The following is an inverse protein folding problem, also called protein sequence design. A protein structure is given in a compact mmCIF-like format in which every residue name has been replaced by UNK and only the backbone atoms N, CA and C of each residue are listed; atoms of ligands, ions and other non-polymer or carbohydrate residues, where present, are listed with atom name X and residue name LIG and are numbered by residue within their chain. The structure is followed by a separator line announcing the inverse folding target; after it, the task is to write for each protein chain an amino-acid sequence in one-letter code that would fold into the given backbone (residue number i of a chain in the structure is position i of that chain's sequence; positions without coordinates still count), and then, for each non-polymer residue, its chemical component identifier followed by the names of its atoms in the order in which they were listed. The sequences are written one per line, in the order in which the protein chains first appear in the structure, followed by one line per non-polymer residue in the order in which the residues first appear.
data_IF_747776458192
#
_entry.id   IF_747776458192
#
_cell.length_a   1.000
_cell.length_b   1.000
_cell.length_c   1.000
_cell.angle_alpha   90.00
_cell.angle_beta   90.00
_cell.angle_gamma   90.00
#
_symmetry.space_group_name_H-M   'P 1'
#
loop_
_entity.id
_entity.type
_entity.pdbx_description
1 polymer ?
#
# COMPACT_ATOMS: atom_id res chain seq x y z
N UNK A 1 -5.40 11.49 35.97
CA UNK A 1 -5.12 10.05 35.17
C UNK A 1 -3.62 10.61 33.75
N UNK A 2 -2.82 9.50 34.32
CA UNK A 2 -1.43 9.91 33.56
C UNK A 2 -2.11 8.80 32.32
N UNK A 3 -2.66 9.34 31.15
CA UNK A 3 -2.92 8.61 29.83
C UNK A 3 -1.30 7.65 29.46
N UNK A 4 -1.77 6.66 29.61
CA UNK A 4 -0.33 5.82 28.74
C UNK A 4 -0.29 5.97 27.27
N UNK A 5 1.30 6.45 26.72
CA UNK A 5 1.71 6.48 25.39
C UNK A 5 0.68 5.21 24.46
N UNK A 6 0.43 5.64 23.45
CA UNK A 6 -0.09 4.59 22.03
C UNK A 6 1.13 3.45 22.28
N UNK A 7 2.02 3.81 22.15
CA UNK A 7 3.30 2.51 22.25
C UNK A 7 3.18 1.67 23.58
N UNK A 8 2.97 2.40 24.62
CA UNK A 8 2.70 1.58 25.98
C UNK A 8 1.64 0.90 26.01
N UNK A 9 0.53 0.77 25.63
CA UNK A 9 -0.51 0.05 25.52
C UNK A 9 -0.55 -0.62 24.29
N UNK A 10 -0.07 -0.69 23.05
CA UNK A 10 1.01 -1.56 22.19
C UNK A 10 1.37 -2.85 22.56
N UNK A 11 2.82 -2.03 23.29
CA UNK A 11 3.90 -3.65 24.10
C UNK A 11 3.13 -4.11 25.11
N UNK A 12 2.20 -3.47 25.63
CA UNK A 12 1.43 -4.30 26.77
C UNK A 12 0.69 -5.44 26.20
N UNK A 13 -0.22 -5.34 24.98
CA UNK A 13 -1.02 -5.76 24.14
C UNK A 13 -0.78 -7.91 23.88
N UNK A 14 -1.91 -8.51 24.77
CA UNK A 14 -1.47 -10.27 24.51
C UNK A 14 -2.12 -10.33 23.24
N UNK A 15 -1.05 -9.98 22.48
CA UNK A 15 -0.63 -10.82 21.02
C UNK A 15 -1.36 -12.22 20.66
N UNK A 16 -2.19 -12.72 20.26
CA UNK A 16 -2.46 -14.18 19.46
C UNK A 16 -1.40 -14.64 18.47
N UNK A 17 -0.67 -15.77 18.80
CA UNK A 17 0.03 -16.32 17.31
C UNK A 17 -0.85 -15.98 16.11
N UNK A 18 -0.48 -15.59 14.61
CA UNK A 18 -1.47 -15.21 13.42
C UNK A 18 -2.15 -16.03 13.08
N UNK A 19 -1.25 -17.54 12.95
CA UNK A 19 -2.35 -18.75 12.74
C UNK A 19 -3.16 -19.02 13.45
N UNK A 20 -3.21 -18.48 14.63
CA UNK A 20 -4.57 -19.26 16.02
C UNK A 20 -5.72 -17.99 14.90
N UNK A 21 -5.55 -16.34 15.41
CA UNK A 21 -6.57 -15.54 14.42
C UNK A 21 -6.69 -16.10 13.06
N UNK A 22 -6.09 -16.11 12.24
CA UNK A 22 -6.53 -16.95 11.24
C UNK A 22 -7.46 -18.13 11.03
N UNK A 23 -6.87 -19.39 12.01
CA UNK A 23 -8.04 -20.07 11.80
C UNK A 23 -9.49 -20.16 13.00
N UNK A 24 -9.07 -19.41 13.79
CA UNK A 24 -10.38 -19.22 14.64
C UNK A 24 -11.04 -18.19 13.79
N UNK A 25 -10.60 -17.18 13.73
CA UNK A 25 -11.70 -15.40 12.91
C UNK A 25 -11.74 -16.29 11.43
N UNK A 26 -11.11 -16.63 10.68
CA UNK A 26 -11.29 -16.42 9.18
C UNK A 26 -11.32 -17.83 8.40
N UNK A 27 -10.81 -19.07 9.09
CA UNK A 27 -11.13 -20.16 8.48
C UNK A 27 -9.94 -20.54 7.70
N UNK A 28 -8.88 -19.57 7.67
CA UNK A 28 -7.80 -20.06 7.09
C UNK A 28 -6.91 -20.75 7.35
N UNK A 29 -6.54 -22.04 6.84
CA UNK A 29 -5.36 -22.59 7.17
C UNK A 29 -4.20 -22.46 6.86
N UNK A 30 -3.00 -23.05 7.79
CA UNK A 30 -1.78 -22.69 8.48
C UNK A 30 -0.52 -23.09 7.09
N UNK A 31 -1.48 -23.60 5.83
CA UNK A 31 -0.56 -24.00 4.53
C UNK A 31 -0.80 -22.82 3.34
N UNK A 32 -2.07 -21.82 3.89
CA UNK A 32 -1.97 -20.83 2.98
C UNK A 32 -1.76 -19.26 3.72
N UNK A 33 -0.89 -19.59 4.47
CA UNK A 33 0.21 -18.57 5.39
C UNK A 33 1.57 -18.64 5.22
N UNK A 34 2.16 -17.69 5.11
CA UNK A 34 3.54 -17.60 5.08
C UNK A 34 4.44 -16.84 6.13
N UNK A 35 4.22 -17.27 7.13
CA UNK A 35 4.69 -16.59 8.57
C UNK A 35 5.85 -15.32 8.66
N UNK A 36 5.74 -14.43 9.05
CA UNK A 36 6.40 -13.61 9.06
C UNK A 36 6.99 -12.96 10.88
N UNK A 37 7.61 -13.82 11.69
CA UNK A 37 7.60 -14.51 12.77
C UNK A 37 6.15 -14.69 13.52
N UNK A 38 6.05 -14.38 14.58
CA UNK A 38 4.70 -15.49 15.32
C UNK A 38 3.09 -14.68 14.89
N UNK A 39 3.69 -12.95 14.63
CA UNK A 39 2.03 -12.33 14.67
C UNK A 39 2.18 -11.62 13.48
N UNK A 40 2.63 -11.95 12.65
CA UNK A 40 2.59 -11.55 10.94
C UNK A 40 2.72 -12.61 10.08
N UNK A 41 1.65 -12.48 9.18
CA UNK A 41 1.78 -13.53 8.13
C UNK A 41 1.32 -12.72 7.01
N UNK A 42 2.09 -13.72 5.41
CA UNK A 42 1.16 -13.17 4.27
C UNK A 42 0.28 -14.09 3.64
N UNK A 43 -0.81 -14.14 3.30
CA UNK A 43 -1.82 -15.02 3.01
C UNK A 43 -1.10 -15.02 0.98
N UNK A 44 -1.52 -16.42 0.87
CA UNK A 44 -1.14 -17.01 -0.22
C UNK A 44 -1.99 -16.39 -1.45
N UNK A 45 -1.48 -16.04 -2.81
CA UNK A 45 -2.19 -16.16 -3.79
C UNK A 45 -3.37 -17.25 -3.96
N UNK A 46 -2.66 -18.17 -3.61
CA UNK A 46 -3.29 -19.61 -4.73
C UNK A 46 -4.36 -19.33 -3.65
N UNK A 47 -4.67 -19.59 -2.65
CA UNK A 47 -5.57 -19.65 -1.16
C UNK A 47 -6.70 -18.44 -1.87
N UNK A 48 -6.27 -17.24 -2.03
CA UNK A 48 -7.08 -16.19 -2.53
C UNK A 48 -8.21 -16.33 -3.47
N UNK A 49 -7.18 -16.73 -4.64
CA UNK A 49 -7.86 -17.37 -6.45
C UNK A 49 -9.08 -18.47 -5.81
N UNK A 50 -8.90 -19.62 -4.28
CA UNK A 50 -10.16 -20.76 -3.99
C UNK A 50 -11.47 -19.67 -3.80
N UNK A 51 -11.20 -18.41 -3.00
CA UNK A 51 -12.35 -17.59 -2.57
C UNK A 51 -13.67 -17.16 -3.38
N UNK A 52 -13.23 -17.23 -5.09
CA UNK A 52 -13.33 -16.29 -5.61
C UNK A 52 -15.55 -16.68 -5.90
N UNK A 53 -15.79 -17.91 -5.58
CA UNK A 53 -17.28 -18.51 -5.37
C UNK A 53 -18.22 -18.44 -3.43
N UNK A 54 -16.86 -17.89 -3.02
CA UNK A 54 -18.06 -17.37 -1.69
C UNK A 54 -18.34 -16.11 -1.93
N UNK A 55 -19.73 -16.04 -1.52
CA UNK A 55 -20.68 -14.50 -1.37
C UNK A 55 -19.88 -13.43 -0.78
N UNK A 56 -19.52 -12.22 -1.23
CA UNK A 56 -18.81 -10.99 -0.41
C UNK A 56 -19.72 -10.66 0.71
N UNK A 57 -19.33 -10.18 1.59
CA UNK A 57 -19.77 -9.39 2.56
C UNK A 57 -20.10 -8.06 1.69
N UNK A 58 -20.36 -7.60 3.43
CA UNK A 58 -21.13 -5.79 3.20
C UNK A 58 -19.53 -5.27 3.50
N UNK A 59 -19.22 -3.84 2.51
CA UNK A 59 -18.39 -3.11 2.24
C UNK A 59 -18.63 -1.83 3.56
N UNK A 60 -17.96 -1.37 4.10
CA UNK A 60 -17.63 -0.40 5.08
C UNK A 60 -16.64 0.95 4.50
N UNK A 61 -17.25 1.94 4.01
CA UNK A 61 -15.91 3.27 3.87
C UNK A 61 -15.80 4.30 5.23
N UNK A 62 -14.67 3.95 5.59
CA UNK A 62 -14.52 4.86 6.65
C UNK A 62 -13.57 6.11 6.22
N UNK A 63 -14.17 7.32 5.75
CA UNK A 63 -13.78 8.73 5.51
C UNK A 63 -13.80 9.87 6.59
N UNK A 64 -13.54 11.22 6.51
CA UNK A 64 -12.63 11.94 7.40
C UNK A 64 -13.71 13.23 6.52
N UNK A 65 -14.17 14.54 7.37
CA UNK A 65 -14.13 15.91 6.96
C UNK A 65 -12.18 16.41 6.52
N UNK A 66 -12.54 17.19 6.16
CA UNK A 66 -11.27 17.88 5.86
C UNK A 66 -10.29 18.24 6.65
N UNK A 67 -9.51 17.44 6.69
CA UNK A 67 -8.27 17.25 8.01
C UNK A 67 -7.65 18.98 8.51
N UNK A 68 -7.83 18.87 10.11
CA UNK A 68 -7.33 19.83 10.26
C UNK A 68 -6.03 19.75 11.58
N UNK A 69 -5.25 20.74 11.84
CA UNK A 69 -4.18 20.26 12.58
C UNK A 69 -4.56 19.77 14.37
N UNK A 70 -6.03 19.43 14.68
CA UNK A 70 -6.45 19.00 15.89
C UNK A 70 -6.56 17.48 15.53
N UNK A 71 -6.55 17.13 14.39
CA UNK A 71 -6.30 15.32 14.03
C UNK A 71 -7.76 14.77 14.59
N UNK A 72 -8.39 14.11 13.29
CA UNK A 72 -9.95 14.05 13.32
C UNK A 72 -10.30 12.40 14.09
N UNK A 73 -8.96 11.52 13.99
CA UNK A 73 -9.07 10.04 14.19
C UNK A 73 -9.64 8.60 13.93
N UNK A 74 -9.56 9.23 12.50
CA UNK A 74 -10.37 8.58 11.34
C UNK A 74 -9.70 6.85 11.62
N UNK A 75 -7.92 6.41 11.14
CA UNK A 75 -8.14 5.16 11.50
C UNK A 75 -7.91 4.58 12.73
N UNK A 76 -8.21 5.10 13.90
CA UNK A 76 -8.55 4.67 14.95
C UNK A 76 -9.95 4.42 14.71
N UNK A 77 -11.11 5.48 14.20
CA UNK A 77 -12.39 5.14 14.21
C UNK A 77 -12.69 3.64 13.25
N UNK A 78 -11.78 3.33 12.17
CA UNK A 78 -11.68 2.29 11.20
C UNK A 78 -11.74 0.83 12.41
N UNK A 79 -10.40 1.08 13.14
CA UNK A 79 -9.83 0.04 13.57
C UNK A 79 -11.20 -0.16 14.88
N UNK A 80 -11.32 1.01 15.46
CA UNK A 80 -12.39 0.68 16.69
C UNK A 80 -13.71 0.53 16.43
N UNK A 81 -14.46 0.49 15.54
CA UNK A 81 -15.73 0.32 14.47
C UNK A 81 -15.68 -0.97 13.76
N UNK A 82 -14.10 -1.53 13.63
CA UNK A 82 -13.97 -3.61 13.41
C UNK A 82 -14.14 -4.32 14.59
N UNK A 83 -13.47 -4.04 15.78
CA UNK A 83 -13.33 -4.08 17.28
C UNK A 83 -15.01 -4.27 17.62
N UNK A 84 -15.21 -2.99 17.76
CA UNK A 84 -17.04 -3.06 18.02
C UNK A 84 -17.63 -4.19 17.23
N UNK A 85 -17.86 -4.45 16.35
CA UNK A 85 -18.95 -5.67 14.93
C UNK A 85 -18.27 -6.56 15.76
N UNK A 86 -17.05 -7.26 16.10
CA UNK A 86 -16.62 -8.47 16.15
C UNK A 86 -17.37 -8.82 17.68
N UNK A 87 -17.18 -7.51 18.53
CA UNK A 87 -17.99 -7.78 19.93
C UNK A 87 -19.20 -8.46 19.69
N UNK A 88 -20.14 -7.70 18.72
CA UNK A 88 -21.19 -8.25 18.35
C UNK A 88 -21.68 -9.01 17.95
N UNK A 89 -20.60 -9.88 18.01
CA UNK A 89 -19.92 -11.39 17.39
C UNK A 89 -20.51 -11.08 15.68
N UNK A 90 -20.26 -10.25 15.11
CA UNK A 90 -20.27 -9.86 13.61
C UNK A 90 -19.15 -10.22 13.15
N UNK A 91 -18.80 -11.30 12.29
CA UNK A 91 -17.19 -11.63 11.46
C UNK A 91 -16.75 -10.26 10.60
N UNK A 92 -15.76 -9.49 11.54
CA UNK A 92 -15.78 -8.28 10.43
C UNK A 92 -14.22 -8.43 10.10
N UNK A 93 -13.68 -7.79 9.26
CA UNK A 93 -12.32 -8.12 9.40
C UNK A 93 -11.88 -6.19 8.85
N UNK A 94 -10.85 -5.55 8.88
CA UNK A 94 -10.09 -4.19 8.83
C UNK A 94 -9.58 -4.84 7.50
N UNK A 95 -9.40 -3.38 6.65
CA UNK A 95 -8.31 -3.00 5.79
C UNK A 95 -7.83 -1.68 6.36
N UNK A 96 -6.60 -1.50 6.06
CA UNK A 96 -5.88 -0.59 6.39
C UNK A 96 -4.27 -0.48 5.35
N UNK A 97 -3.86 0.87 5.12
CA UNK A 97 -2.30 1.39 4.39
C UNK A 97 -1.51 0.94 5.07
N UNK A 98 0.06 0.48 4.33
CA UNK A 98 1.02 0.24 5.06
C UNK A 98 1.13 1.88 5.19
N UNK A 99 1.99 2.49 6.27
CA UNK A 99 2.41 3.72 6.64
C UNK A 99 3.93 3.38 5.98
N UNK A 100 4.37 4.84 5.48
CA UNK A 100 5.65 4.94 5.10
C UNK A 100 6.94 4.75 6.42
N UNK A 101 8.01 4.26 5.79
CA UNK A 101 9.17 4.83 7.23
C UNK A 101 9.71 5.86 6.89
N UNK A 102 10.10 6.70 6.36
CA UNK A 102 10.41 7.93 6.22
C UNK A 102 9.96 8.49 7.08
N UNK A 103 8.62 9.13 7.39
CA UNK A 103 8.42 9.88 8.27
C UNK A 103 8.19 9.55 9.77
N UNK A 104 8.62 7.99 10.10
CA UNK A 104 8.51 7.22 11.45
C UNK A 104 9.90 7.85 12.20
N UNK A 105 11.03 8.87 10.91
CA UNK A 105 12.56 9.27 11.74
C UNK A 105 11.97 10.55 11.38
N UNK A 106 10.75 11.33 10.93
CA UNK A 106 10.62 12.75 11.64
C UNK A 106 9.39 13.13 12.57
N UNK A 107 8.63 13.98 11.81
CA UNK A 107 7.34 13.94 13.34
C UNK A 107 6.28 13.57 13.24
N UNK A 108 5.73 12.55 12.49
CA UNK A 108 4.92 11.77 12.24
C UNK A 108 4.95 10.23 12.86
N UNK A 109 4.49 10.33 14.33
CA UNK A 109 4.74 8.23 14.71
C UNK A 109 3.12 8.11 14.15
N UNK A 110 3.25 6.60 13.79
CA UNK A 110 2.21 6.04 13.83
C UNK A 110 0.49 6.10 13.02
N UNK A 111 0.89 5.17 11.85
CA UNK A 111 -0.78 5.13 11.16
C UNK A 111 -1.82 3.69 11.96
N UNK A 112 -1.20 3.42 12.45
CA UNK A 112 -1.64 2.05 13.04
C UNK A 112 -2.95 2.39 14.02
N UNK A 113 -3.51 3.31 13.90
CA UNK A 113 -4.37 3.74 15.21
C UNK A 113 -3.96 4.42 16.27
N UNK A 114 -4.97 4.28 17.13
CA UNK A 114 -4.90 5.38 18.45
C UNK A 114 -5.43 4.78 19.75
N UNK A 115 -4.82 4.74 21.45
CA UNK A 115 -5.56 4.43 22.73
C UNK A 115 -5.47 3.46 22.58
N UNK A 116 -6.82 2.99 22.51
CA UNK A 116 -7.12 1.41 22.87
C UNK A 116 -7.68 0.92 21.34
N UNK A 117 -7.76 1.06 20.60
CA UNK A 117 -7.89 1.24 18.78
C UNK A 117 -6.79 0.60 18.15
N UNK A 118 -5.87 0.35 18.45
CA UNK A 118 -4.75 -0.12 17.78
C UNK A 118 -4.22 -1.60 16.45
N UNK A 119 -3.86 -1.21 15.54
CA UNK A 119 -3.21 -2.34 15.10
C UNK A 119 -1.67 -3.41 15.85
N UNK A 120 -1.17 -3.97 15.99
CA UNK A 120 -0.22 -4.96 16.17
C UNK A 120 0.50 -6.27 15.62
N UNK A 121 1.46 -5.96 15.67
CA UNK A 121 2.83 -5.54 16.24
C UNK A 121 3.09 -4.17 15.53
N UNK A 122 2.97 -2.81 16.23
CA UNK A 122 3.25 -1.55 15.81
C UNK A 122 4.43 -1.31 15.20
N UNK A 123 5.45 -1.25 16.10
CA UNK A 123 6.83 -1.35 16.28
C UNK A 123 7.15 -1.81 13.98
N UNK A 124 7.09 -3.19 13.81
CA UNK A 124 6.78 -3.67 12.86
C UNK A 124 6.22 -3.18 11.77
N UNK A 125 5.11 -2.46 11.81
CA UNK A 125 4.25 -1.93 11.09
C UNK A 125 4.76 -0.82 10.11
N UNK A 126 5.64 -0.19 11.48
CA UNK A 126 5.84 1.39 11.51
C UNK A 126 7.61 1.47 10.68
N UNK A 127 8.02 0.12 10.66
CA UNK A 127 9.60 -0.32 9.94
C UNK A 127 9.24 -1.06 8.74
N UNK A 128 10.32 -2.24 8.73
CA UNK A 128 10.06 -2.72 7.40
C UNK A 128 9.15 -3.89 7.34
N UNK A 129 8.17 -4.08 7.90
CA UNK A 129 6.99 -5.12 8.21
C UNK A 129 7.22 -6.13 7.71
N UNK A 130 6.73 -6.47 6.70
CA UNK A 130 6.86 -7.90 5.33
C UNK A 130 7.84 -7.62 4.11
N UNK A 131 8.23 -6.26 4.38
CA UNK A 131 9.46 -5.68 2.81
C UNK A 131 8.43 -5.42 1.85
N UNK A 132 6.93 -4.87 1.84
CA UNK A 132 6.64 -4.60 0.66
C UNK A 132 7.10 -3.71 -0.06
N UNK A 133 7.08 -2.29 0.98
CA UNK A 133 7.85 -0.49 0.43
C UNK A 133 9.37 -1.24 -0.09
N UNK A 134 9.82 -2.40 0.11
CA UNK A 134 11.49 -2.41 -0.13
C UNK A 134 11.48 -3.30 -1.59
N UNK A 135 10.47 -3.90 -1.90
CA UNK A 135 9.79 -4.72 -2.86
C UNK A 135 9.72 -3.56 -4.22
N UNK A 136 8.73 -2.92 -3.84
CA UNK A 136 8.10 -1.49 -4.50
C UNK A 136 9.22 -0.55 -4.95
N UNK A 137 10.26 0.20 -4.03
CA UNK A 137 11.25 0.44 -4.03
C UNK A 137 12.49 -0.29 -5.23
N UNK A 138 12.22 -1.14 -4.81
CA UNK A 138 13.55 -1.84 -6.07
C UNK A 138 13.18 -2.12 -7.55
N UNK A 139 11.47 -2.71 -7.26
CA UNK A 139 10.75 -2.63 -8.46
C UNK A 139 10.79 -1.29 -9.88
N UNK A 140 10.66 -0.29 -8.76
CA UNK A 140 10.70 1.05 -9.24
C UNK A 140 12.33 1.69 -9.54
N UNK A 141 12.84 1.37 -9.15
CA UNK A 141 14.90 1.57 -9.27
C UNK A 141 15.31 0.95 -9.91
N UNK A 142 14.54 -0.56 -10.51
CA UNK A 142 15.08 -1.27 -11.56
C UNK A 142 14.57 -0.37 -12.97
N UNK A 143 13.48 -0.14 -12.85
CA UNK A 143 12.84 0.41 -14.01
C UNK A 143 13.47 2.12 -14.44
N UNK A 144 13.86 2.61 -13.29
CA UNK A 144 14.77 3.76 -13.82
C UNK A 144 16.34 3.63 -14.41
N UNK A 145 17.16 2.42 -13.75
CA UNK A 145 18.27 1.52 -14.31
C UNK A 145 18.11 1.34 -15.67
N UNK A 146 16.77 0.20 -15.99
CA UNK A 146 16.62 -0.12 -17.24
C UNK A 146 16.81 1.40 -18.42
N UNK A 147 15.71 2.09 -18.09
CA UNK A 147 16.16 3.46 -18.85
C UNK A 147 17.04 4.10 -18.58
N UNK A 148 18.00 4.26 -17.89
CA UNK A 148 19.31 5.30 -18.27
C UNK A 148 20.36 4.09 -18.97
N UNK A 149 20.38 2.40 -18.53
CA UNK A 149 20.89 1.44 -19.47
C UNK A 149 20.50 1.70 -21.09
N UNK A 150 19.14 1.61 -21.22
CA UNK A 150 18.50 1.90 -22.65
C UNK A 150 19.22 2.99 -23.45
N UNK A 151 19.30 4.08 -22.63
CA UNK A 151 19.70 5.34 -23.14
C UNK A 151 21.16 5.37 -23.72
N UNK A 152 22.19 4.77 -22.58
CA UNK A 152 23.03 4.40 -22.74
C UNK A 152 23.61 3.52 -23.99
N UNK A 153 23.13 2.59 -23.96
CA UNK A 153 23.74 1.24 -25.14
C UNK A 153 22.85 2.18 -26.29
N UNK A 154 21.99 2.96 -26.49
CA UNK A 154 20.95 3.54 -27.73
C UNK A 154 20.41 2.79 -28.10
N UNK A 155 19.96 1.99 -27.80
CA UNK A 155 18.49 0.73 -28.00
C UNK A 155 17.52 1.87 -28.62
N UNK A 156 16.76 1.18 -29.14
CA UNK A 156 15.39 1.33 -29.91
C UNK A 156 14.34 0.84 -29.32
N UNK A 157 13.41 1.64 -28.72
CA UNK A 157 12.71 3.38 -29.55
C UNK A 157 14.31 4.26 -28.70
N UNK A 158 14.14 5.09 -29.16
CA UNK A 158 15.31 6.26 -28.67
C UNK A 158 14.50 7.48 -27.91
N UNK A 159 15.11 7.00 -26.62
CA UNK A 159 14.57 8.33 -25.60
C UNK A 159 15.54 9.35 -25.32
N UNK A 160 14.33 10.78 -25.58
CA UNK A 160 15.08 11.98 -24.85
C UNK A 160 15.14 12.38 -23.86
N UNK A 161 16.89 12.05 -23.09
CA UNK A 161 17.11 12.10 -21.92
C UNK A 161 16.17 13.51 -21.35
N UNK A 162 16.04 14.39 -21.97
CA UNK A 162 15.34 15.74 -20.86
C UNK A 162 13.92 15.38 -21.25
N UNK A 163 13.13 14.27 -21.86
CA UNK A 163 11.96 14.12 -21.81
C UNK A 163 11.59 12.70 -20.80
N UNK A 164 12.63 12.42 -20.20
CA UNK A 164 12.31 11.29 -18.89
C UNK A 164 11.38 11.44 -17.80
N UNK A 165 10.41 11.40 -17.72
CA UNK A 165 9.51 11.57 -16.63
C UNK A 165 9.55 10.50 -15.23
N UNK A 166 9.88 9.64 -15.82
CA UNK A 166 10.15 8.15 -14.65
C UNK A 166 11.20 9.03 -13.50
N UNK A 167 10.95 8.93 -12.26
CA UNK A 167 11.89 9.16 -11.22
C UNK A 167 12.47 8.12 -10.61
N UNK A 168 13.51 8.25 -9.36
CA UNK A 168 13.97 7.35 -8.66
C UNK A 168 12.68 7.72 -7.18
N UNK A 169 12.68 6.64 -6.76
CA UNK A 169 12.36 6.71 -5.17
C UNK A 169 13.01 5.74 -4.14
N UNK A 170 13.24 6.67 -3.06
CA UNK A 170 13.99 5.89 -1.73
C UNK A 170 12.47 6.43 -0.74
N UNK A 171 12.27 5.31 0.27
CA UNK A 171 11.64 5.61 1.27
C UNK A 171 12.22 5.95 2.51
N UNK A 172 12.74 7.65 2.48
CA UNK A 172 13.42 8.65 3.23
C UNK A 172 12.54 9.79 3.35
N UNK A 173 12.63 10.61 3.88
CA UNK A 173 12.47 12.24 4.29
C UNK A 173 13.72 12.69 3.76
N UNK A 174 14.18 12.47 2.52
CA UNK A 174 15.47 13.55 2.05
C UNK A 174 15.34 14.63 0.95
N UNK A 175 15.30 15.60 1.50
CA UNK A 175 14.96 16.66 0.68
C UNK A 175 16.08 17.11 -0.56
N UNK A 176 17.39 15.98 -0.66
CA UNK A 176 18.55 17.02 -0.63
C UNK A 176 18.54 16.04 -2.38
N UNK A 177 17.64 15.09 -2.38
CA UNK A 177 17.25 14.32 -3.37
C UNK A 177 16.53 14.61 -4.30
N UNK A 178 15.48 15.70 -4.30
CA UNK A 178 14.71 16.45 -5.00
C UNK A 178 14.94 16.76 -6.47
N UNK A 179 16.01 17.46 -6.79
CA UNK A 179 16.60 17.50 -7.77
C UNK A 179 17.83 16.99 -8.22
N UNK A 180 18.83 16.81 -8.87
CA UNK A 180 19.86 15.92 -9.29
C UNK A 180 19.97 16.12 -10.81
N UNK A 181 21.47 16.32 -10.94
CA UNK A 181 22.14 15.27 -12.12
C UNK A 181 22.46 14.24 -12.35
N UNK A 182 22.19 13.39 -13.03
CA UNK A 182 22.74 11.57 -12.68
C UNK A 182 23.84 11.64 -13.60
N UNK A 183 24.44 10.40 -13.62
CA UNK A 183 25.25 10.09 -15.14
C UNK A 183 26.35 10.75 -15.36
N UNK A 184 27.13 11.48 -14.24
CA UNK A 184 28.22 12.35 -14.30
C UNK A 184 29.58 11.20 -14.53
N UNK A 185 30.82 12.04 -14.69
CA UNK A 185 32.08 11.18 -14.54
C UNK A 185 32.57 10.50 -15.84
N UNK A 186 32.31 11.08 -17.42
CA UNK A 186 32.69 10.71 -18.48
C UNK A 186 31.86 9.57 -19.13
N UNK A 187 32.75 9.08 -19.99
CA UNK A 187 31.97 7.93 -21.46
C UNK A 187 31.71 7.45 -20.56
N UNK A 188 31.89 6.06 -19.45
CA UNK A 188 31.94 5.28 -18.80
C UNK A 188 30.01 4.94 -18.23
N UNK A 189 30.18 6.37 -17.25
CA UNK A 189 28.88 6.18 -16.45
C UNK A 189 27.70 6.69 -17.14
N UNK A 190 27.20 7.07 -18.13
CA UNK A 190 26.52 7.46 -18.71
C UNK A 190 26.05 8.63 -19.95
N UNK A 191 24.59 9.15 -19.36
CA UNK A 191 25.06 10.62 -20.34
C UNK A 191 23.91 11.53 -19.35
N UNK A 192 24.62 12.72 -18.80
CA UNK A 192 24.22 13.78 -17.75
C UNK A 192 22.48 14.09 -18.01
N UNK A 193 21.78 14.22 -17.16
CA UNK A 193 20.32 14.62 -17.45
C UNK A 193 20.07 14.60 -15.82
N UNK A 194 19.12 15.89 -16.27
CA UNK A 194 18.13 16.41 -14.65
C UNK A 194 17.18 14.76 -14.28
N UNK A 195 17.31 14.53 -13.04
CA UNK A 195 16.74 13.70 -12.78
C UNK A 195 16.04 14.03 -10.80
N UNK A 196 15.55 13.21 -10.40
CA UNK A 196 15.54 13.44 -9.03
C UNK A 196 14.60 11.81 -8.05
N UNK A 197 14.34 12.23 -7.23
CA UNK A 197 13.82 11.37 -5.94
C UNK A 197 12.26 11.62 -5.37
N UNK A 198 11.55 10.49 -5.73
CA UNK A 198 10.69 10.70 -4.55
C UNK A 198 10.10 10.02 -3.59
N UNK A 199 9.44 10.01 -2.43
CA UNK A 199 9.39 9.06 -1.66
C UNK A 199 8.53 7.35 -2.24
N UNK A 200 9.29 6.37 -1.70
CA UNK A 200 8.74 5.25 -2.58
C UNK A 200 6.84 5.35 -2.42
N UNK A 201 6.34 5.56 -1.31
CA UNK A 201 4.82 5.42 -1.94
C UNK A 201 4.38 6.49 -2.42
N UNK A 202 4.77 7.42 -3.70
CA UNK A 202 4.68 8.13 -4.60
C UNK A 202 4.55 7.93 -5.66
N UNK A 203 5.56 6.65 -5.84
CA UNK A 203 5.61 5.62 -7.40
C UNK A 203 4.41 4.89 -7.58
N UNK A 204 4.29 5.40 -8.80
CA UNK A 204 3.05 5.06 -9.46
C UNK A 204 3.26 3.13 -9.49
N UNK A 205 4.64 2.77 -9.31
CA UNK A 205 4.06 1.57 -8.99
C UNK A 205 3.18 0.80 -7.73
N UNK A 206 3.46 2.15 -6.78
CA UNK A 206 2.89 1.77 -5.31
C UNK A 206 0.82 2.07 -5.69
N UNK A 207 0.80 2.79 -6.98
CA UNK A 207 -0.46 2.81 -7.28
C UNK A 207 -1.52 1.63 -8.11
N UNK A 208 -0.43 1.78 -9.05
CA UNK A 208 -0.43 -0.12 -9.75
C UNK A 208 -0.40 -1.19 -8.87
N UNK A 209 0.16 -1.02 -7.94
CA UNK A 209 0.63 -2.27 -7.01
C UNK A 209 -1.00 -2.38 -5.96
N UNK A 210 -2.07 -1.14 -5.63
CA UNK A 210 -3.00 -0.78 -4.95
C UNK A 210 -4.34 -1.03 -6.32
N UNK A 211 -4.01 -0.99 -7.57
CA UNK A 211 -5.28 -1.35 -8.10
C UNK A 211 -4.96 -2.44 -9.09
N UNK A 212 -4.15 -3.23 -8.84
CA UNK A 212 -3.68 -4.70 -9.37
C UNK A 212 -4.73 -5.59 -8.92
N UNK A 213 -5.17 -6.79 -9.73
CA UNK A 213 -6.26 -7.70 -8.95
C UNK A 213 -5.58 -9.21 -9.01
N UNK A 214 -4.52 -9.31 -9.37
CA UNK A 214 -3.49 -10.73 -9.41
C UNK A 214 -2.28 -10.29 -10.26
N UNK A 215 -1.45 -11.12 -10.02
CA UNK A 215 -0.32 -10.79 -10.41
C UNK A 215 0.05 -10.48 -12.37
N UNK A 216 -0.74 -11.01 -13.26
CA UNK A 216 -0.68 -10.94 -14.28
C UNK A 216 -1.40 -9.33 -14.71
N UNK A 217 -2.68 -9.12 -13.67
CA UNK A 217 -2.84 -7.39 -14.07
C UNK A 217 -1.98 -6.63 -13.63
N UNK A 218 -1.16 -6.99 -12.58
CA UNK A 218 0.03 -6.45 -12.20
C UNK A 218 0.72 -5.76 -13.64
N UNK A 219 1.39 -6.89 -13.93
CA UNK A 219 2.51 -7.49 -14.88
C UNK A 219 2.05 -6.39 -16.00
N UNK A 220 0.79 -6.48 -16.26
CA UNK A 220 0.03 -5.85 -17.84
C UNK A 220 -0.25 -4.30 -17.38
N UNK A 221 -0.26 -3.61 -15.91
CA UNK A 221 -0.47 -2.42 -15.51
C UNK A 221 1.15 -1.80 -15.74
N UNK A 222 1.80 -2.86 -14.85
CA UNK A 222 3.18 -1.89 -15.19
C UNK A 222 3.52 -1.66 -16.78
N UNK A 223 3.77 -2.72 -18.00
CA UNK A 223 3.96 -2.95 -19.06
C UNK A 223 3.29 -1.39 -19.19
N UNK A 224 2.51 -0.56 -19.36
CA UNK A 224 1.99 0.37 -20.00
C UNK A 224 2.59 1.93 -19.04
N UNK A 225 3.26 1.84 -18.10
CA UNK A 225 3.75 2.68 -17.11
C UNK A 225 4.68 3.79 -18.71
N UNK A 226 4.35 4.86 -18.80
CA UNK A 226 5.16 5.55 -19.87
C UNK A 226 6.38 6.27 -19.07
N UNK A 227 7.27 5.88 -19.44
CA UNK A 227 8.93 6.04 -18.92
C UNK A 227 9.28 7.56 -19.14
N UNK A 228 8.97 7.81 -20.83
CA UNK A 228 9.44 9.08 -21.08
C UNK A 228 8.82 9.35 -22.54
N UNK A 229 9.70 10.01 -23.83
CA UNK A 229 9.77 10.32 -25.01
C UNK A 229 10.65 10.10 -25.65
N UNK A 230 10.49 10.19 -27.03
CA UNK A 230 10.94 10.03 -28.20
C UNK A 230 11.36 11.29 -28.25
N UNK A 231 12.84 11.63 -29.43
CA UNK A 231 12.62 13.74 -29.79
C UNK A 231 11.77 13.76 -30.80
N UNK A 232 10.97 12.42 -31.43
CA UNK A 232 9.62 13.09 -32.09
C UNK A 232 8.38 13.48 -31.14
N UNK A 233 8.34 12.89 -30.26
CA UNK A 233 7.45 12.74 -28.92
C UNK A 233 6.51 11.96 -28.47
N UNK A 234 6.86 10.50 -29.47
CA UNK A 234 6.33 9.36 -29.17
C UNK A 234 6.37 9.13 -27.61
N UNK A 235 5.16 8.79 -26.74
CA UNK A 235 5.75 7.78 -25.76
C UNK A 235 6.48 6.35 -25.59
N UNK A 236 7.48 6.33 -24.70
CA UNK A 236 8.19 4.98 -24.35
C UNK A 236 7.31 4.14 -23.16
N UNK A 237 7.09 3.17 -23.25
CA UNK A 237 6.94 2.05 -22.12
C UNK A 237 7.67 1.20 -21.39
N UNK A 238 7.35 1.49 -19.90
CA UNK A 238 8.05 -0.38 -19.45
C UNK A 238 8.06 -1.60 -20.11
N UNK A 239 7.45 -1.30 -21.07
CA UNK A 239 6.84 -2.54 -22.09
C UNK A 239 7.95 -2.82 -23.17
N UNK A 240 8.08 -1.76 -23.54
CA UNK A 240 9.17 -1.14 -24.53
C UNK A 240 11.04 -1.91 -23.93
N UNK A 241 10.89 -1.36 -23.02
CA UNK A 241 12.34 -1.29 -22.48
C UNK A 241 12.16 -3.18 -21.62
N UNK A 242 11.34 -3.99 -22.17
CA UNK A 242 10.75 -5.21 -21.22
C UNK A 242 10.66 -5.26 -19.69
N UNK A 243 11.15 -4.26 -19.46
CA UNK A 243 11.08 -4.18 -17.52
C UNK A 243 9.88 -5.09 -16.97
N UNK A 244 8.92 -5.26 -17.36
CA UNK A 244 7.11 -5.74 -16.85
C UNK A 244 7.14 -7.08 -16.09
N UNK A 245 8.18 -8.22 -16.51
CA UNK A 245 8.34 -9.07 -16.29
C UNK A 245 9.35 -9.12 -14.89
N UNK A 246 10.23 -8.36 -15.18
CA UNK A 246 11.32 -8.19 -13.66
C UNK A 246 11.14 -7.43 -12.98
N UNK A 247 10.12 -6.62 -12.72
CA UNK A 247 9.06 -5.94 -11.85
C UNK A 247 8.43 -6.17 -11.37
N UNK A 248 7.56 -7.28 -12.21
CA UNK A 248 6.55 -8.12 -11.11
C UNK A 248 7.11 -9.22 -10.58
N UNK A 249 8.40 -9.75 -10.59
CA UNK A 249 9.49 -10.88 -10.19
C UNK A 249 9.55 -10.45 -8.82
N UNK A 250 10.00 -8.92 -8.57
CA UNK A 250 10.79 -8.19 -7.49
C UNK A 250 9.35 -8.09 -6.90
N UNK A 251 8.18 -7.90 -7.40
CA UNK A 251 6.78 -7.99 -6.85
C UNK A 251 6.02 -9.19 -5.88
N UNK A 252 6.73 -10.29 -6.56
CA UNK A 252 5.84 -11.72 -6.20
C UNK A 252 5.10 -12.16 -4.83
N UNK A 253 6.17 -11.47 -3.96
CA UNK A 253 5.89 -11.52 -2.48
C UNK A 253 5.41 -10.48 -1.92
N UNK A 254 5.40 -9.27 -2.19
CA UNK A 254 4.85 -8.42 -1.99
C UNK A 254 3.16 -8.44 -2.31
N UNK A 255 2.82 -8.89 -3.51
CA UNK A 255 1.60 -8.82 -3.64
C UNK A 255 0.51 -9.19 -3.02
N UNK A 256 1.47 -10.24 -2.14
CA UNK A 256 0.21 -11.01 -1.23
C UNK A 256 -0.20 -10.07 0.40
N UNK A 257 -1.49 -9.54 0.51
CA UNK A 257 -1.84 -9.05 1.60
C UNK A 257 -1.22 -9.62 2.97
N UNK A 258 -0.75 -8.74 3.74
CA UNK A 258 -0.34 -9.01 4.91
C UNK A 258 -1.48 -9.06 6.16
N UNK A 259 -1.76 -10.14 6.35
CA UNK A 259 -2.36 -10.41 7.78
C UNK A 259 -1.61 -9.98 9.65
N UNK A 260 -2.17 -9.46 9.95
CA UNK A 260 -2.25 -8.73 11.31
C UNK A 260 -3.36 -8.50 11.69
N UNK A 261 -2.96 -8.36 13.56
CA UNK A 261 -4.16 -8.17 14.20
C UNK A 261 -4.81 -6.93 15.68
N UNK A 262 -5.87 -6.42 15.73
CA UNK A 262 -6.25 -5.66 16.62
C UNK A 262 -5.55 -5.89 17.84
N UNK A 263 -5.41 -4.88 18.81
CA UNK A 263 -4.87 -5.32 20.05
C UNK A 263 -6.06 -6.22 20.69
N UNK A 264 -7.16 -6.77 20.36
CA UNK A 264 -8.58 -7.03 20.95
C UNK A 264 -8.29 -8.73 20.26
N UNK A 265 -7.11 -8.46 19.09
CA UNK A 265 -6.92 -10.15 18.64
C UNK A 265 -7.90 -10.19 17.33
N UNK A 266 -8.62 -9.42 16.72
CA UNK A 266 -9.60 -9.20 15.82
C UNK A 266 -8.50 -9.05 14.28
N UNK A 267 -8.99 -9.92 13.04
CA UNK A 267 -7.93 -9.75 12.20
C UNK A 267 -8.07 -8.34 11.32
N UNK A 268 -6.94 -7.82 10.82
CA UNK A 268 -6.43 -6.96 9.89
C UNK A 268 -5.65 -6.99 8.77
N UNK A 269 -6.15 -6.32 7.83
CA UNK A 269 -5.26 -6.75 6.70
C UNK A 269 -4.61 -5.23 6.63
N UNK A 270 -3.50 -5.28 6.06
CA UNK A 270 -2.53 -4.06 6.08
C UNK A 270 -1.52 -4.21 4.94
N UNK A 271 -1.84 -3.56 3.74
CA UNK A 271 -1.63 -3.87 2.42
C UNK A 271 -1.52 -2.47 1.41
N UNK A 272 -0.61 -2.05 0.99
CA UNK A 272 -0.36 -1.12 0.00
C UNK A 272 -0.73 0.62 0.76
N UNK A 273 -0.12 1.27 -0.01
CA UNK A 273 -0.06 2.71 0.98
C UNK A 273 0.10 3.83 -0.11
N UNK A 274 -0.72 3.98 -1.27
CA UNK A 274 -0.22 5.54 -2.00
C UNK A 274 -0.71 6.69 -1.53
N UNK A 275 -0.37 7.72 -2.27
CA UNK A 275 -0.75 9.13 -1.67
C UNK A 275 -2.06 8.99 -2.30
N UNK A 276 -2.56 10.30 -1.57
CA UNK A 276 -4.40 10.71 -1.70
C UNK A 276 -4.40 11.62 -2.64
N UNK A 277 -2.97 12.30 -2.72
CA UNK A 277 -3.56 13.44 -3.59
C UNK A 277 -2.81 13.14 -5.36
N UNK A 278 -1.77 12.88 -5.55
CA UNK A 278 -1.49 12.26 -6.83
C UNK A 278 -2.22 10.41 -7.13
N UNK A 279 -2.41 9.83 -5.95
CA UNK A 279 -3.34 9.21 -6.64
C UNK A 279 -4.15 8.38 -5.95
N UNK A 280 -5.11 7.76 -5.29
CA UNK A 280 -6.15 6.69 -5.16
C UNK A 280 -6.47 7.19 -3.88
N UNK A 281 -4.77 6.83 -2.70
CA UNK A 281 -5.03 7.03 -1.41
C UNK A 281 -5.72 5.93 -0.19
N UNK A 282 -5.75 4.84 -1.33
CA UNK A 282 -6.51 3.37 -0.46
C UNK A 282 -5.75 2.07 -0.50
N UNK A 283 -5.89 1.23 0.36
CA UNK A 283 -5.30 0.31 0.66
C UNK A 283 -5.83 -0.49 -0.38
N UNK A 284 -4.82 -1.86 -1.05
CA UNK A 284 -4.89 -2.68 -2.09
C UNK A 284 -6.24 -3.28 -1.80
N UNK A 285 -6.50 -3.43 -3.58
CA UNK A 285 -7.83 -4.37 -3.88
C UNK A 285 -7.52 -5.64 -3.53
N UNK A 286 -6.49 -6.03 -3.92
CA UNK A 286 -6.55 -7.61 -3.45
C UNK A 286 -6.71 -8.00 -2.09
N UNK A 287 -6.09 -7.11 -1.18
CA UNK A 287 -6.80 -7.18 0.12
C UNK A 287 -8.10 -6.74 0.36
N UNK A 288 -8.49 -6.11 0.04
CA UNK A 288 -10.56 -5.72 0.40
C UNK A 288 -10.83 -7.00 -0.07
N UNK A 289 -10.61 -7.32 -1.25
CA UNK A 289 -11.40 -8.72 -2.28
C UNK A 289 -11.60 -9.60 -1.53
N UNK A 290 -10.30 -9.79 -0.64
CA UNK A 290 -9.93 -10.88 -0.28
C UNK A 290 -10.77 -11.12 1.43
N UNK A 291 -10.73 -9.78 2.23
CA UNK A 291 -11.88 -9.26 3.28
C UNK A 291 -12.92 -9.69 2.88
N UNK A 292 -13.61 -9.30 1.99
CA UNK A 292 -14.86 -9.24 1.22
C UNK A 292 -15.45 -10.73 1.09
N UNK A 293 -14.51 -11.69 0.87
CA UNK A 293 -14.95 -12.90 0.90
C UNK A 293 -14.99 -14.27 1.95
N UNK A 294 -13.94 -13.37 2.78
CA UNK A 294 -13.59 -14.55 4.21
C UNK A 294 -14.34 -13.44 5.56
N UNK A 295 -15.51 -12.32 5.29
CA UNK A 295 -15.67 -11.74 6.30
C UNK A 295 -17.13 -11.29 6.11
N UNK A 296 -17.79 -11.44 6.96
CA UNK A 296 -19.88 -10.42 6.81
C UNK A 296 -19.46 -9.11 6.61
N UNK A 297 -19.06 -8.33 7.47
CA UNK A 297 -18.26 -6.83 6.95
C UNK A 297 -17.19 -6.95 7.05
N UNK A 298 -16.61 -5.44 5.67
CA UNK A 298 -15.33 -4.87 5.67
C UNK A 298 -15.19 -3.77 6.34
N UNK A 299 -14.46 -3.11 6.82
CA UNK A 299 -14.14 -1.74 7.13
C UNK A 299 -12.95 -1.18 6.28
N UNK A 300 -13.23 -0.48 5.97
CA UNK A 300 -11.63 0.14 4.29
C UNK A 300 -11.78 1.83 4.99
N UNK A 301 -10.63 2.54 4.98
CA UNK A 301 -10.70 3.78 4.38
C UNK A 301 -9.90 4.38 3.13
N UNK A 302 -9.99 6.00 3.15
CA UNK A 302 -9.36 6.17 2.35
C UNK A 302 -8.40 7.26 2.79
N UNK A 303 -7.55 7.69 2.12
CA UNK A 303 -6.64 8.71 2.42
C UNK A 303 -7.14 10.23 2.98
N UNK A 304 -6.84 11.92 3.10
CA UNK A 304 -7.44 12.73 3.24
C UNK A 304 -9.43 12.45 4.14
N UNK A 305 -9.75 13.84 3.37
CA UNK A 305 -11.09 13.89 3.56
C UNK A 305 -11.85 13.01 2.57
N UNK A 306 -13.29 13.12 2.56
CA UNK A 306 -14.37 12.42 1.40
C UNK A 306 -14.17 13.04 0.27
N UNK A 307 -14.02 14.19 0.06
CA UNK A 307 -13.29 15.33 -1.22
C UNK A 307 -12.14 15.08 -2.02
N UNK A 308 -11.37 13.81 -0.90
CA UNK A 308 -10.00 13.69 -1.82
C UNK A 308 -10.27 11.75 -2.04
N UNK A 309 -10.31 11.16 -0.78
CA UNK A 309 -10.45 10.06 -0.18
C UNK A 309 -11.45 9.69 -1.26
N UNK A 310 -12.50 9.79 -0.43
CA UNK A 310 -13.72 8.90 -1.14
C UNK A 310 -14.46 9.04 -1.94
N UNK A 311 -14.07 10.42 -3.07
CA UNK A 311 -14.47 10.59 -3.49
C UNK A 311 -13.48 9.45 -4.71
N UNK A 312 -12.13 9.71 -4.89
CA UNK A 312 -11.16 8.53 -5.39
C UNK A 312 -11.73 7.30 -5.09
N UNK A 313 -11.95 6.48 -4.09
CA UNK A 313 -12.03 5.25 -3.57
C UNK A 313 -13.65 5.51 -4.69
N UNK A 314 -14.51 5.88 -4.69
CA UNK A 314 -15.81 5.49 -5.46
C UNK A 314 -15.71 5.83 -6.98
N UNK A 315 -14.75 6.62 -7.28
CA UNK A 315 -14.81 6.93 -8.83
C UNK A 315 -13.41 6.33 -9.66
N UNK A 316 -12.80 5.87 -8.98
CA UNK A 316 -11.49 4.78 -9.36
C UNK A 316 -11.73 3.60 -8.67
N UNK A 317 -11.21 3.04 -7.43
CA UNK A 317 -10.95 1.98 -6.65
C UNK A 317 -12.36 1.27 -6.53
N UNK A 318 -13.69 1.86 -6.37
CA UNK A 318 -14.43 1.03 -6.57
C UNK A 318 -15.09 0.53 -8.24
N UNK A 319 -14.80 1.36 -9.14
CA UNK A 319 -14.95 0.59 -10.45
C UNK A 319 -14.01 -0.38 -10.86
N UNK A 320 -12.77 -0.34 -10.94
CA UNK A 320 -11.54 -1.05 -10.97
C UNK A 320 -11.50 -2.08 -10.28
N UNK A 321 -12.26 -2.14 -9.04
CA UNK A 321 -12.11 -3.56 -8.49
C UNK A 321 -13.60 -3.89 -8.10
N UNK A 322 -14.30 -3.62 -8.79
CA UNK A 322 -16.17 -3.59 -9.07
C UNK A 322 -16.71 -4.01 -7.23
N UNK A 323 -15.97 -2.76 -6.50
CA UNK A 323 -16.73 -2.60 -5.45
C UNK A 323 -18.12 -2.18 -5.40
N UNK A 324 -18.81 -2.94 -4.17
CA UNK A 324 -20.15 -1.86 -4.15
C UNK A 324 -20.03 -1.89 -2.36
N UNK A 325 -19.96 -0.27 -1.81
CA UNK A 325 -19.76 -0.14 -0.67
C UNK A 325 -21.68 -0.26 -0.13
N UNK A 326 -21.60 -0.85 0.80
CA UNK A 326 -22.97 -0.74 2.02
C UNK A 326 -23.31 0.02 2.54
N UNK A 327 -21.88 1.35 2.89
CA UNK A 327 -22.00 1.97 3.76
C UNK A 327 -20.87 3.21 3.76
N UNK A 328 -21.11 4.08 4.22
CA UNK A 328 -19.78 4.78 4.74
C UNK A 328 -20.19 6.01 6.34
N UNK A 329 -19.44 5.61 6.41
CA UNK A 329 -18.56 6.70 7.81
C UNK A 329 -17.85 7.65 7.79
N UNK A 330 -18.37 9.01 8.26
CA UNK A 330 -17.60 9.71 7.45
C UNK A 330 -17.53 10.76 9.22
N UNK A 331 -16.08 10.84 9.65
CA UNK A 331 -15.59 11.13 11.15
C UNK A 331 -15.23 12.61 11.14
N UNK A 332 -15.33 12.58 12.09
CA UNK A 332 -15.23 14.60 12.42
C UNK A 332 -15.39 14.35 13.82
N UNK A 333 -14.83 16.04 14.32
CA UNK A 333 -14.53 16.26 15.87
C UNK A 333 -15.07 17.19 16.13
N UNK A 334 -15.60 18.21 17.22
CA UNK A 334 -15.96 19.44 17.95
C UNK A 334 -14.92 20.25 17.72
N UNK A 335 -13.61 19.79 18.10
CA UNK A 335 -12.53 20.43 17.99
C UNK A 335 -11.89 21.31 16.93
#
# INVERSE_FOLDING_TARGET
MVARSDIAIAQAAQMKPIRAVAADKLGIAETALEPYGAFKAKVGLDYLETLGDRPPGRLVLVTAINPTPAGEGKTTTSIGLGDALNRLGRRSITCLREPSLGPCFGMKGGAAGGGHAQVVPMEDINLHFTGDFHAIGAANNLLAALVDNHIYWRHEPRIDPRRVTWRRVVDMNDRALRAIVSSLGGVANGFPREDGFDITVASEVMAIFCLARDLDDLKARLARIVVGYTPEREPVTAGDLKAAGAMAALLKDAIKPNLVQTIENNPVFIHGGPFANIAHGCNSLIATRAALRLAEIVVTEAGFGADLGAEKFFDIVCPEGDLRPSAAVVVATVR
#
